data_IF_910660132241
#
_entry.id   IF_910660132241
#
_cell.length_a   1.000
_cell.length_b   1.000
_cell.length_c   1.000
_cell.angle_alpha   90.00
_cell.angle_beta   90.00
_cell.angle_gamma   90.00
#
_symmetry.space_group_name_H-M   'P 1'
#
loop_
_entity.id
_entity.type
_entity.pdbx_description
1 polymer ?
#
# COMPACT_ATOMS: atom_id res chain seq x y z
N UNK A 1 5.94 -6.06 18.51
CA UNK A 1 6.66 -5.58 17.70
C UNK A 1 5.81 -5.22 16.89
N UNK A 2 5.69 -4.35 16.22
CA UNK A 2 4.75 -3.64 14.72
C UNK A 2 5.90 -3.70 13.38
N UNK A 3 4.88 -3.89 12.26
CA UNK A 3 5.54 -4.01 11.05
C UNK A 3 4.96 -3.36 10.39
N UNK A 4 6.04 -2.25 9.60
CA UNK A 4 5.05 -0.98 8.93
C UNK A 4 4.91 -1.17 7.84
N UNK A 5 3.99 -0.25 6.95
CA UNK A 5 4.19 -0.74 5.36
C UNK A 5 3.77 0.85 4.96
N UNK A 6 4.42 1.51 4.11
CA UNK A 6 4.28 2.59 3.87
C UNK A 6 3.91 2.83 2.04
N UNK A 7 2.06 3.85 2.03
CA UNK A 7 2.16 3.66 0.45
C UNK A 7 2.36 5.13 0.51
N UNK A 8 3.10 5.74 -0.76
CA UNK A 8 3.44 7.30 -1.08
C UNK A 8 2.20 7.22 -2.41
N UNK A 9 1.62 8.00 -2.61
CA UNK A 9 0.98 8.25 -3.39
C UNK A 9 1.37 9.58 -4.26
N UNK A 10 0.76 10.08 -5.54
CA UNK A 10 0.60 10.98 -6.18
C UNK A 10 -1.13 11.28 -6.10
N UNK A 11 -1.90 11.98 -5.74
CA UNK A 11 -3.07 11.68 -5.51
C UNK A 11 -3.65 12.92 -5.14
N UNK A 12 -4.93 13.50 -5.66
CA UNK A 12 -6.27 14.15 -5.44
C UNK A 12 -6.79 14.01 -4.45
N UNK A 13 -6.88 12.93 -3.63
CA UNK A 13 -7.22 12.61 -2.08
C UNK A 13 -6.70 13.18 -0.92
N UNK A 14 -7.58 13.52 -0.17
CA UNK A 14 -7.11 13.94 0.97
C UNK A 14 -7.37 12.69 2.18
N UNK A 15 -6.33 13.10 2.97
CA UNK A 15 -6.53 11.99 4.56
C UNK A 15 -8.08 11.46 4.38
N UNK A 16 -8.37 12.03 4.98
CA UNK A 16 -9.84 11.38 5.51
C UNK A 16 -10.74 10.98 4.08
N UNK A 17 -10.55 11.33 3.06
CA UNK A 17 -11.48 10.69 1.43
C UNK A 17 -10.75 9.53 1.41
N UNK A 18 -9.43 9.24 1.54
CA UNK A 18 -8.90 7.85 1.37
C UNK A 18 -9.39 7.10 2.56
N UNK A 19 -9.44 7.13 4.04
CA UNK A 19 -10.02 6.44 4.74
C UNK A 19 -11.15 6.07 4.36
N UNK A 20 -12.15 6.80 4.47
CA UNK A 20 -13.44 6.84 3.74
C UNK A 20 -13.61 5.28 2.50
N UNK A 21 -12.96 6.10 1.94
CA UNK A 21 -12.93 5.03 0.35
C UNK A 21 -12.40 3.62 0.76
N UNK A 22 -11.49 3.04 1.88
CA UNK A 22 -11.19 1.98 2.01
C UNK A 22 -12.70 1.46 3.01
N UNK A 23 -12.58 2.26 3.91
CA UNK A 23 -13.53 1.44 4.95
C UNK A 23 -15.53 1.60 4.06
N UNK A 24 -15.67 1.87 3.25
CA UNK A 24 -16.32 1.66 2.14
C UNK A 24 -16.78 0.68 1.11
N UNK A 25 -15.49 0.16 0.99
CA UNK A 25 -15.61 -0.76 -0.02
C UNK A 25 -14.51 -2.26 0.71
N UNK A 26 -13.81 -2.24 1.78
CA UNK A 26 -13.27 -3.20 2.68
C UNK A 26 -13.66 -3.41 3.57
N UNK A 27 -14.81 -4.81 3.71
CA UNK A 27 -15.18 -5.03 4.77
C UNK A 27 -14.16 -5.69 6.25
N UNK A 28 -14.63 -5.30 7.08
CA UNK A 28 -14.35 -5.86 8.65
C UNK A 28 -13.30 -4.64 9.22
N UNK A 29 -13.57 -3.29 8.44
CA UNK A 29 -12.56 -2.39 9.12
C UNK A 29 -14.00 -1.66 9.76
N UNK A 30 -13.09 -0.98 11.30
CA UNK A 30 -13.88 -0.34 11.85
C UNK A 30 -12.75 1.15 12.45
N UNK A 31 -13.82 2.55 12.75
CA UNK A 31 -13.24 3.35 12.72
C UNK A 31 -13.01 3.53 14.06
N UNK A 32 -11.74 3.83 14.39
CA UNK A 32 -11.52 4.30 15.79
C UNK A 32 -10.40 5.88 15.76
N UNK A 33 -11.30 6.81 16.26
CA UNK A 33 -10.95 8.37 15.73
C UNK A 33 -11.06 8.21 15.25
N UNK A 34 -9.32 8.57 13.99
CA UNK A 34 -9.38 9.31 12.73
C UNK A 34 -8.03 7.76 11.77
N UNK A 35 -8.60 6.94 12.67
CA UNK A 35 -7.84 5.39 11.93
C UNK A 35 -9.08 4.59 11.91
N UNK A 36 -8.17 3.68 10.93
CA UNK A 36 -9.40 2.26 10.47
C UNK A 36 -8.73 0.89 11.26
N UNK A 37 -9.62 -0.08 11.81
CA UNK A 37 -8.43 -0.75 12.27
C UNK A 37 -9.53 -2.16 11.78
N UNK A 38 -8.85 -3.24 11.36
CA UNK A 38 -9.21 -4.57 11.07
C UNK A 38 -9.31 -5.45 12.76
N UNK A 39 -10.41 -5.54 12.98
CA UNK A 39 -10.96 -5.76 14.40
C UNK A 39 -10.41 -7.24 14.75
N UNK A 40 -10.25 -7.91 14.11
CA UNK A 40 -9.42 -9.27 13.87
C UNK A 40 -8.19 -9.50 14.01
N UNK A 41 -7.41 -8.79 13.47
CA UNK A 41 -5.98 -9.05 12.87
C UNK A 41 -5.31 -7.97 13.81
N UNK A 42 -5.21 -7.13 14.44
CA UNK A 42 -4.27 -5.93 14.98
C UNK A 42 -3.55 -5.36 13.86
N UNK A 43 -4.49 -4.93 13.20
CA UNK A 43 -4.20 -3.90 11.71
C UNK A 43 -4.99 -2.75 11.78
N UNK A 44 -3.80 -1.68 11.79
CA UNK A 44 -4.04 -0.09 11.73
C UNK A 44 -4.24 0.28 10.23
N UNK A 45 -5.02 1.14 10.35
CA UNK A 45 -4.42 2.02 8.60
C UNK A 45 -4.93 3.59 8.88
N UNK A 46 -3.70 4.27 8.46
CA UNK A 46 -4.05 6.03 9.05
C UNK A 46 -3.16 6.58 7.48
N UNK A 47 -3.60 7.93 7.33
CA UNK A 47 -3.47 8.42 6.62
C UNK A 47 -3.13 10.13 6.63
N UNK A 48 -2.06 10.58 6.32
CA UNK A 48 -1.70 11.72 6.38
C UNK A 48 -1.13 12.60 4.75
N UNK A 49 -1.54 14.01 4.70
CA UNK A 49 -0.83 14.27 4.12
C UNK A 49 0.63 14.89 4.01
N UNK A 50 1.66 13.92 3.04
CA UNK A 50 2.68 14.40 3.32
C UNK A 50 3.83 14.39 1.66
N UNK A 51 4.37 14.75 1.99
CA UNK A 51 5.22 15.58 0.86
C UNK A 51 6.74 14.90 1.44
N UNK A 52 7.08 14.30 0.75
CA UNK A 52 8.61 13.24 0.84
C UNK A 52 9.78 13.89 -0.28
N UNK A 53 10.61 14.35 0.48
CA UNK A 53 11.72 14.43 -0.95
C UNK A 53 12.69 13.27 -1.10
N UNK A 54 12.65 12.79 -0.41
CA UNK A 54 13.54 11.54 -0.13
C UNK A 54 12.86 10.45 -1.46
N UNK A 55 11.75 10.47 -1.48
CA UNK A 55 10.66 9.93 -2.54
C UNK A 55 10.35 10.30 -3.89
N UNK A 56 10.66 11.74 -3.84
CA UNK A 56 10.22 12.31 -4.74
C UNK A 56 11.75 12.07 -5.86
N UNK A 57 12.73 12.17 -5.09
CA UNK A 57 14.20 11.79 -5.39
C UNK A 57 14.81 10.74 -6.39
N UNK A 58 13.84 9.48 -5.20
CA UNK A 58 14.50 8.18 -5.53
C UNK A 58 13.60 7.75 -6.70
N UNK A 59 12.16 8.43 -6.51
CA UNK A 59 11.38 7.53 -7.76
C UNK A 59 10.60 8.49 -8.89
N UNK A 60 11.67 10.00 -8.71
CA UNK A 60 11.01 10.78 -9.66
C UNK A 60 9.21 10.92 -10.09
N UNK A 61 8.50 11.12 -8.71
CA UNK A 61 7.41 11.71 -8.54
C UNK A 61 6.85 12.22 -7.51
N UNK A 62 6.63 13.00 -7.31
CA UNK A 62 5.60 14.30 -5.92
C UNK A 62 4.68 13.61 -5.28
N UNK A 63 5.10 12.61 -4.25
CA UNK A 63 3.58 12.35 -3.56
C UNK A 63 2.98 13.08 -2.71
N UNK A 64 1.65 13.23 -2.51
CA UNK A 64 1.39 14.16 -2.04
C UNK A 64 0.08 13.58 -0.58
N UNK A 65 -0.11 12.02 -0.25
CA UNK A 65 -0.30 11.44 0.68
C UNK A 65 0.23 9.78 0.62
N UNK A 66 0.31 9.90 2.11
CA UNK A 66 0.93 8.78 2.52
C UNK A 66 -0.31 8.00 3.40
N UNK A 67 -0.67 6.18 2.95
CA UNK A 67 -1.53 5.82 3.62
C UNK A 67 -0.24 4.94 4.38
N UNK A 68 -0.37 4.66 5.47
CA UNK A 68 0.45 3.62 6.60
C UNK A 68 -0.27 2.62 6.72
N UNK A 69 0.10 1.57 6.94
CA UNK A 69 -0.31 0.01 7.63
C UNK A 69 0.63 -0.28 8.37
N UNK A 70 -0.19 -0.79 9.71
CA UNK A 70 0.76 -1.15 10.23
C UNK A 70 0.21 -2.39 11.31
N UNK A 71 0.37 -3.59 11.30
CA UNK A 71 0.16 -4.39 12.31
C UNK A 71 1.25 -4.88 12.98
N UNK A 72 0.61 -5.76 13.91
CA UNK A 72 1.57 -6.56 15.40
C UNK A 72 2.20 -7.87 14.42
N UNK A 73 3.01 -8.31 15.18
CA UNK A 73 3.77 -9.35 14.41
C UNK A 73 3.09 -10.68 15.12
N UNK A 74 2.33 -10.63 15.60
CA UNK A 74 1.01 -12.16 15.21
C UNK A 74 -0.41 -12.12 14.54
N UNK A 75 -0.32 -11.08 13.91
CA UNK A 75 -1.51 -10.68 13.21
C UNK A 75 -1.20 -12.26 11.88
N UNK A 76 -2.31 -12.01 11.38
CA UNK A 76 -2.41 -13.35 10.25
C UNK A 76 -2.38 -12.46 8.52
N UNK A 77 -0.47 -13.47 8.71
CA UNK A 77 -0.56 -12.60 7.33
C UNK A 77 -0.84 -12.78 6.04
N UNK A 78 -1.52 -14.08 5.74
CA UNK A 78 -2.66 -14.51 4.59
C UNK A 78 -3.80 -13.11 4.64
N UNK A 79 -4.46 -12.62 5.46
CA UNK A 79 -5.55 -11.70 5.98
C UNK A 79 -4.61 -10.05 5.31
N UNK A 80 -3.82 -10.19 6.35
CA UNK A 80 -2.70 -8.66 5.84
C UNK A 80 -2.09 -8.27 4.50
N UNK A 81 -2.31 -9.63 3.61
CA UNK A 81 -1.67 -9.29 2.46
C UNK A 81 -2.86 -9.13 2.05
N UNK A 82 -3.89 -9.76 1.96
CA UNK A 82 -4.73 -9.64 1.08
C UNK A 82 -5.49 -8.21 1.67
N UNK A 83 -5.24 -7.67 2.68
CA UNK A 83 -6.20 -6.51 2.89
C UNK A 83 -5.67 -5.22 2.26
N UNK A 84 -3.88 -5.47 2.56
CA UNK A 84 -2.86 -4.23 1.95
C UNK A 84 -2.52 -4.58 0.16
N UNK A 85 -3.13 -5.83 -0.12
CA UNK A 85 -3.28 -5.95 -1.54
C UNK A 85 -4.85 -5.02 -2.47
N UNK A 86 -5.78 -5.62 -1.37
CA UNK A 86 -6.80 -5.01 -2.01
C UNK A 86 -6.88 -3.46 -1.74
N UNK A 87 -6.59 -2.65 -0.32
CA UNK A 87 -6.06 -1.51 -0.20
C UNK A 87 -5.32 -0.80 -1.23
N UNK A 88 -4.56 -0.93 -1.58
CA UNK A 88 -3.52 -0.35 -2.08
C UNK A 88 -4.24 -0.25 -3.58
N UNK A 89 -5.03 -1.20 -4.25
CA UNK A 89 -5.49 -1.36 -5.60
C UNK A 89 -6.56 -0.37 -5.59
N UNK A 90 -7.19 -0.25 -4.37
CA UNK A 90 -8.48 0.78 -4.38
C UNK A 90 -7.97 2.54 -4.41
N UNK A 91 -7.25 2.88 -3.45
CA UNK A 91 -6.28 3.83 -4.03
C UNK A 91 -5.44 4.37 -5.00
N UNK A 92 -4.73 2.87 -5.59
CA UNK A 92 -3.79 3.52 -7.36
C UNK A 92 -5.31 3.81 -8.00
N UNK A 93 -6.56 3.40 -7.86
CA UNK A 93 -7.34 3.99 -8.63
C UNK A 93 -7.58 5.32 -8.87
N UNK A 94 -7.16 6.15 -7.89
CA UNK A 94 -7.45 7.42 -7.72
C UNK A 94 -5.78 8.22 -8.08
N UNK A 95 -4.67 7.53 -8.57
CA UNK A 95 -3.21 7.94 -8.39
C UNK A 95 -2.83 8.00 -9.31
N UNK A 96 -1.58 8.47 -9.77
CA UNK A 96 -0.94 8.91 -11.18
C UNK A 96 0.42 7.80 -10.66
N UNK A 97 1.24 8.02 -9.90
CA UNK A 97 2.10 6.81 -9.43
C UNK A 97 2.36 6.92 -8.16
N UNK A 98 2.40 5.36 -7.55
CA UNK A 98 2.62 4.98 -6.05
C UNK A 98 3.78 4.59 -5.44
N UNK A 99 4.24 4.05 -4.67
CA UNK A 99 5.22 3.12 -3.92
C UNK A 99 4.73 2.64 -2.67
N UNK A 100 4.74 1.32 -2.49
CA UNK A 100 4.66 1.09 -1.60
C UNK A 100 5.90 0.32 -0.89
N UNK A 101 6.25 0.69 0.44
CA UNK A 101 7.32 0.09 1.04
C UNK A 101 7.10 -0.75 2.31
N UNK A 102 7.67 -1.28 2.51
CA UNK A 102 8.12 -2.00 4.00
C UNK A 102 8.97 -1.56 4.55
N UNK A 103 9.22 -0.94 6.13
CA UNK A 103 10.02 -0.10 6.95
C UNK A 103 10.59 1.12 5.97
N UNK A 104 9.99 1.47 5.01
CA UNK A 104 10.60 3.03 4.67
C UNK A 104 11.64 2.84 3.07
N UNK A 105 11.92 1.06 3.09
CA UNK A 105 13.12 0.69 2.52
C UNK A 105 12.42 -0.05 1.06
N UNK A 106 11.95 -1.39 1.57
CA UNK A 106 11.85 -2.29 0.47
C UNK A 106 10.86 -2.27 -0.26
N UNK A 107 10.93 -2.14 -1.65
CA UNK A 107 9.49 -1.57 -2.20
C UNK A 107 8.63 -3.26 -2.61
N UNK A 108 7.67 -3.26 -2.01
CA UNK A 108 6.85 -4.45 -2.38
C UNK A 108 6.13 -3.94 -3.72
N UNK A 109 5.25 -3.10 -4.22
CA UNK A 109 4.82 -2.69 -4.93
C UNK A 109 5.00 -1.16 -5.55
N UNK A 110 4.95 -0.68 -7.26
CA UNK A 110 4.87 0.36 -7.25
C UNK A 110 4.29 0.60 -8.95
N UNK A 111 3.73 1.73 -8.85
CA UNK A 111 2.97 2.09 -10.64
C UNK A 111 3.84 3.28 -10.51
N UNK A 112 4.98 3.53 -11.32
CA UNK A 112 5.40 4.80 -12.12
C UNK A 112 5.32 4.67 -13.92
N UNK A 113 4.75 5.98 -13.89
CA UNK A 113 4.80 6.21 -15.54
C UNK A 113 3.55 5.48 -16.14
N UNK A 114 2.36 4.94 -15.29
CA UNK A 114 1.36 3.88 -15.40
C UNK A 114 1.62 2.52 -15.57
N UNK A 115 2.84 2.07 -15.39
CA UNK A 115 2.84 0.57 -15.40
C UNK A 115 3.89 -0.02 -13.87
N UNK A 116 2.60 -0.92 -13.78
CA UNK A 116 2.21 -1.65 -12.01
C UNK A 116 3.20 -2.89 -12.26
N UNK A 117 4.07 -2.78 -10.97
CA UNK A 117 4.71 -4.13 -10.91
C UNK A 117 5.23 -4.21 -9.15
N UNK A 118 5.34 -5.62 -9.41
CA UNK A 118 5.11 -6.02 -7.96
C UNK A 118 6.36 -6.80 -7.55
N UNK A 119 6.98 -6.86 -6.41
CA UNK A 119 8.52 -6.65 -6.32
C UNK A 119 8.68 -8.81 -5.89
N UNK A 120 9.22 -9.58 -7.38
CA UNK A 120 9.41 -10.58 -7.07
C UNK A 120 10.31 -11.32 -5.68
N UNK A 121 11.21 -10.56 -5.73
CA UNK A 121 12.24 -10.98 -4.84
C UNK A 121 11.99 -10.60 -3.33
N UNK A 122 10.96 -10.06 -2.72
CA UNK A 122 10.29 -9.55 -1.46
C UNK A 122 10.07 -10.59 -0.62
N UNK A 123 9.88 -11.64 -1.50
CA UNK A 123 9.05 -12.84 -0.56
C UNK A 123 7.52 -12.69 -0.22
N UNK A 124 6.90 -11.02 -0.05
CA UNK A 124 5.90 -11.12 0.48
C UNK A 124 4.34 -11.26 -0.31
N UNK A 125 4.61 -11.28 -1.48
CA UNK A 125 3.40 -11.04 -2.12
C UNK A 125 3.80 -13.22 -2.76
N UNK A 126 3.02 -13.93 -1.98
CA UNK A 126 2.76 -15.03 -2.21
C UNK A 126 3.74 -15.73 -3.38
N UNK A 127 3.27 -15.09 -4.96
CA UNK A 127 3.86 -16.12 -6.24
C UNK A 127 2.72 -15.19 -7.18
N UNK A 128 3.50 -15.05 -8.29
CA UNK A 128 2.75 -14.56 -9.58
C UNK A 128 1.30 -14.85 -9.76
N UNK A 129 1.36 -16.65 -9.83
CA UNK A 129 -0.25 -16.83 -9.92
C UNK A 129 -1.29 -16.33 -9.27
N UNK A 130 -0.75 -16.48 -7.94
CA UNK A 130 -1.52 -15.84 -6.50
C UNK A 130 -2.11 -14.26 -7.29
N UNK A 131 -0.77 -13.70 -7.56
CA UNK A 131 -1.72 -12.47 -7.88
C UNK A 131 -2.11 -12.10 -9.47
N UNK A 132 -2.08 -12.87 -9.95
CA UNK A 132 -2.57 -13.14 -11.76
C UNK A 132 -4.32 -13.68 -11.39
N UNK A 133 -4.40 -14.07 -10.21
CA UNK A 133 -5.77 -14.44 -9.89
C UNK A 133 -6.71 -13.91 -9.56
N UNK A 134 -6.23 -12.39 -8.65
CA UNK A 134 -6.60 -11.53 -7.95
C UNK A 134 -6.73 -10.09 -8.51
N UNK A 135 -5.86 -10.04 -9.54
CA UNK A 135 -5.64 -8.48 -10.53
C UNK A 135 -6.56 -9.01 -12.00
N UNK A 136 -6.95 -7.64 -12.18
CA UNK A 136 -7.47 -7.61 -14.27
C UNK A 136 -6.42 -7.01 -14.44
N UNK A 137 -5.91 -5.97 -14.05
CA UNK A 137 -5.22 -5.12 -14.80
C UNK A 137 -3.35 -5.87 -15.23
N UNK A 138 -2.78 -5.50 -16.30
CA UNK A 138 -1.63 -5.72 -16.56
C UNK A 138 -0.39 -5.23 -15.48
N UNK A 139 -0.03 -6.34 -14.80
CA UNK A 139 1.33 -5.88 -14.45
C UNK A 139 2.58 -6.76 -14.26
N UNK A 140 3.60 -6.08 -13.85
CA UNK A 140 5.19 -6.87 -14.17
C UNK A 140 5.77 -7.58 -12.29
N UNK A 141 5.84 -9.06 -13.01
CA UNK A 141 6.19 -9.66 -11.61
C UNK A 141 8.04 -9.38 -11.90
N UNK A 142 8.98 -8.98 -11.38
CA UNK A 142 10.05 -8.82 -11.27
C UNK A 142 10.80 -8.40 -10.15
N UNK A 143 11.91 -8.43 -9.86
CA UNK A 143 12.60 -7.71 -8.58
C UNK A 143 12.66 -6.36 -9.20
N UNK A 144 12.64 -5.53 -7.69
CA UNK A 144 12.37 -4.05 -7.69
C UNK A 144 13.38 -4.06 -6.99
N UNK A 145 14.69 -3.38 -7.04
CA UNK A 145 15.62 -2.78 -5.99
C UNK A 145 15.48 -1.70 -5.67
N UNK A 146 15.33 -1.35 -4.42
CA UNK A 146 15.10 0.03 -3.65
C UNK A 146 16.01 1.31 -3.88
N UNK A 147 16.22 2.01 -4.19
CA UNK A 147 16.79 3.62 -4.08
C UNK A 147 17.62 3.97 -3.09
N UNK A 148 16.44 3.73 -2.07
CA UNK A 148 16.40 4.44 -0.56
C UNK A 148 17.40 3.66 -0.02
#
# INVERSE_FOLDING_TARGET
>A
MSLDYDLHLSTHLKPPNALEKLAGQLSGLTWSEDRLFLYDTSVSLCAISNRSESIEQAFHFTPTLLVGFRRSADADWDRFRQVLLDASLLLLEEAQDAVLLFNGERIELQRLGGQLAFNADSGYWRDEPWLRSRLTAPFDWRPLQSPL
#
